data_IF_010783876439
#
_entry.id   IF_010783876439
#
_cell.length_a   1.000
_cell.length_b   1.000
_cell.length_c   1.000
_cell.angle_alpha   90.00
_cell.angle_beta   90.00
_cell.angle_gamma   90.00
#
_symmetry.space_group_name_H-M   'P 1'
#
loop_
_entity.id
_entity.type
_entity.pdbx_description
1 polymer ?
#
# COMPACT_ATOMS: atom_id res chain seq x y z
N UNK A 1 -10.08 0.13 14.22
CA UNK A 1 -11.21 0.78 13.68
C UNK A 1 -10.87 0.18 12.33
N UNK A 2 -11.06 -1.45 12.17
CA UNK A 2 -10.26 -2.07 10.93
C UNK A 2 -11.35 -3.05 10.20
N UNK A 3 -12.31 -2.59 9.95
CA UNK A 3 -13.97 -3.35 9.21
C UNK A 3 -13.96 -2.86 7.82
N UNK A 4 -14.37 -1.63 7.50
CA UNK A 4 -15.34 -1.23 6.73
C UNK A 4 -14.49 -0.68 5.03
N UNK A 5 -13.20 -1.51 5.26
CA UNK A 5 -12.56 -1.40 3.68
C UNK A 5 -12.26 -2.98 2.92
N UNK A 6 -12.85 -4.04 3.89
CA UNK A 6 -12.35 -5.08 3.53
C UNK A 6 -13.31 -5.93 2.61
N UNK A 7 -14.02 -5.20 1.77
CA UNK A 7 -15.10 -5.53 0.83
C UNK A 7 -15.04 -4.26 -0.25
N UNK A 8 -13.88 -3.19 -0.28
CA UNK A 8 -14.25 -2.43 -1.61
C UNK A 8 -13.19 -2.91 -2.59
N UNK A 9 -13.59 -2.63 -3.67
CA UNK A 9 -12.52 -2.69 -4.98
C UNK A 9 -11.61 -2.40 -4.67
N UNK A 10 -10.15 -3.35 -5.54
CA UNK A 10 -8.80 -2.78 -5.16
C UNK A 10 -8.64 -1.06 -5.66
N UNK A 11 -8.98 -0.56 -6.52
CA UNK A 11 -9.49 0.95 -7.41
C UNK A 11 -9.98 1.62 -6.16
N UNK A 12 -10.71 1.40 -5.44
CA UNK A 12 -11.29 2.17 -4.45
C UNK A 12 -10.47 2.59 -3.25
N UNK A 13 -9.86 1.56 -3.02
CA UNK A 13 -9.00 1.62 -1.96
C UNK A 13 -7.81 2.53 -2.02
N UNK A 14 -7.17 2.00 -3.37
CA UNK A 14 -6.42 2.67 -4.04
C UNK A 14 -6.29 4.78 -4.17
N UNK A 15 -8.05 5.18 -4.45
CA UNK A 15 -8.84 6.47 -4.25
C UNK A 15 -9.04 6.88 -2.88
N UNK A 16 -9.22 5.89 -1.56
CA UNK A 16 -8.75 6.26 -0.59
C UNK A 16 -7.47 6.29 -0.27
N UNK A 17 -7.01 5.78 -0.40
CA UNK A 17 -5.32 5.66 0.08
C UNK A 17 -4.54 7.14 -0.83
N UNK A 18 -5.07 7.66 -1.88
CA UNK A 18 -4.62 8.98 -2.93
C UNK A 18 -5.16 10.17 -1.40
N UNK A 19 -5.91 10.27 -1.12
CA UNK A 19 -6.46 11.20 -0.32
C UNK A 19 -6.37 11.52 1.34
N UNK A 20 -5.25 10.21 1.53
CA UNK A 20 -4.89 10.45 2.89
C UNK A 20 -3.40 10.90 2.47
N UNK A 21 -3.41 12.36 3.44
CA UNK A 21 -2.33 12.95 3.64
C UNK A 21 -1.19 13.23 4.58
N UNK A 22 -1.40 12.24 5.23
CA UNK A 22 -0.45 12.08 6.48
C UNK A 22 0.46 10.89 6.25
N UNK A 23 1.88 10.72 6.43
CA UNK A 23 2.72 9.74 6.22
C UNK A 23 2.39 8.41 7.03
N UNK A 24 1.64 9.15 8.29
CA UNK A 24 1.53 7.48 9.37
C UNK A 24 -0.03 7.35 8.94
N UNK A 25 -1.24 7.50 8.35
CA UNK A 25 -2.45 7.20 7.92
C UNK A 25 -1.84 6.63 6.38
N UNK A 26 -1.23 6.95 5.52
CA UNK A 26 -0.35 5.74 4.36
C UNK A 26 0.22 4.49 5.24
N UNK A 27 1.23 4.55 6.06
CA UNK A 27 1.54 3.16 6.44
C UNK A 27 0.74 2.62 7.47
N UNK A 28 -0.26 2.82 7.74
CA UNK A 28 -1.27 2.17 8.46
C UNK A 28 -2.46 1.88 7.24
N UNK A 29 -2.53 2.23 6.16
CA UNK A 29 -3.93 1.85 5.02
C UNK A 29 -3.07 0.99 4.22
N UNK A 30 -1.71 1.25 4.35
CA UNK A 30 -0.79 0.14 3.07
C UNK A 30 -0.94 -1.17 3.39
N UNK A 31 -1.03 -2.01 4.61
CA UNK A 31 -1.72 -3.55 4.65
C UNK A 31 -3.16 -3.34 3.99
N UNK A 32 -4.00 -2.60 4.26
CA UNK A 32 -5.37 -3.35 3.98
C UNK A 32 -5.34 -3.31 2.33
N UNK A 33 -4.64 -2.32 1.88
CA UNK A 33 -4.49 -2.41 0.41
C UNK A 33 -4.09 -3.67 -0.62
N UNK A 34 -2.58 -4.22 0.55
CA UNK A 34 -1.77 -5.44 -0.26
C UNK A 34 -2.46 -6.81 0.29
N UNK A 35 -4.05 -6.39 1.13
CA UNK A 35 -4.62 -7.78 1.64
C UNK A 35 -5.80 -8.49 0.60
N UNK A 36 -5.49 -7.30 0.40
CA UNK A 36 -6.42 -7.87 -1.67
C UNK A 36 -5.66 -8.33 -2.84
N UNK A 37 -4.44 -8.15 -2.75
CA UNK A 37 -3.26 -8.72 -3.97
C UNK A 37 -2.64 -9.58 -3.34
N UNK A 38 -2.13 -9.84 -1.78
CA UNK A 38 -1.02 -10.51 -1.42
C UNK A 38 -1.99 -10.79 0.05
N UNK A 39 -2.02 -11.91 0.48
CA UNK A 39 -2.80 -12.17 2.03
C UNK A 39 -1.59 -12.46 2.92
N UNK A 40 -1.53 -11.23 3.44
CA UNK A 40 -0.37 -11.26 4.51
C UNK A 40 -0.52 -11.13 6.05
N UNK A 41 0.09 -12.00 6.55
CA UNK A 41 -0.69 -12.77 7.87
C UNK A 41 0.01 -11.60 9.00
N UNK A 42 1.28 -11.25 8.71
CA UNK A 42 2.20 -10.45 10.21
C UNK A 42 3.36 -9.59 9.03
N UNK A 43 3.13 -8.63 9.10
CA UNK A 43 4.36 -7.86 8.02
C UNK A 43 4.22 -6.50 8.68
N UNK A 44 5.25 -5.47 8.40
CA UNK A 44 5.36 -3.88 8.64
C UNK A 44 5.32 -2.94 7.52
N UNK A 45 4.88 -2.76 7.01
CA UNK A 45 5.46 -1.26 6.32
C UNK A 45 6.38 -0.35 6.78
N UNK A 46 7.38 0.23 5.34
CA UNK A 46 8.54 1.73 6.00
C UNK A 46 8.35 1.86 4.72
N UNK A 47 8.02 3.46 4.38
CA UNK A 47 8.10 4.07 4.00
C UNK A 47 9.70 4.66 3.68
N UNK A 48 10.07 4.79 2.44
CA UNK A 48 11.98 5.25 1.47
C UNK A 48 11.11 6.12 0.72
N UNK A 49 11.53 7.56 1.44
CA UNK A 49 11.13 8.68 1.03
C UNK A 49 12.25 9.09 -0.25
N UNK A 50 13.13 8.56 -0.47
CA UNK A 50 14.60 9.00 -1.27
C UNK A 50 13.73 8.08 -2.87
N UNK A 51 12.73 6.97 -3.02
CA UNK A 51 12.10 6.33 -3.74
C UNK A 51 10.45 6.72 -4.00
N UNK A 52 9.89 7.27 -2.87
CA UNK A 52 8.76 7.34 -3.01
C UNK A 52 8.20 6.27 -2.64
N UNK A 53 8.69 5.31 -2.19
CA UNK A 53 8.01 3.47 -2.44
C UNK A 53 7.87 3.12 -1.05
N UNK A 54 6.97 2.23 -0.83
CA UNK A 54 6.70 1.51 0.48
C UNK A 54 7.45 -0.63 0.01
N UNK A 55 8.05 -0.40 1.48
CA UNK A 55 8.72 -1.62 1.68
C UNK A 55 8.34 -1.74 2.23
N UNK A 56 7.49 -3.48 2.27
CA UNK A 56 6.75 -4.61 3.12
C UNK A 56 7.89 -5.68 3.44
N UNK A 57 7.91 -6.09 4.88
CA UNK A 57 8.13 -7.09 5.14
C UNK A 57 7.00 -7.63 5.58
N UNK A 58 7.59 -8.90 5.67
CA UNK A 58 6.61 -10.25 6.23
C UNK A 58 7.90 -11.59 6.51
N UNK A 59 7.14 -12.60 7.64
CA UNK A 59 7.58 -13.26 8.12
C UNK A 59 8.15 -14.12 6.96
N UNK A 60 7.43 -14.31 5.81
CA UNK A 60 7.81 -15.58 4.75
C UNK A 60 8.22 -14.63 3.61
N UNK A 61 8.92 -13.57 3.66
CA UNK A 61 9.68 -12.72 2.78
C UNK A 61 9.76 -11.04 2.45
N UNK A 62 10.21 -11.21 1.46
CA UNK A 62 10.50 -9.31 1.76
C UNK A 62 9.76 -9.26 0.38
N UNK A 63 8.71 -7.99 0.48
CA UNK A 63 8.33 -7.30 -0.57
C UNK A 63 8.21 -5.91 -1.08
N UNK A 64 8.65 -5.49 -2.13
CA UNK A 64 8.72 -4.19 -2.38
C UNK A 64 7.56 -3.72 -3.22
N UNK A 65 6.83 -2.76 -2.73
CA UNK A 65 5.63 -2.16 -2.98
C UNK A 65 5.47 -0.93 -3.50
N UNK A 66 5.57 -0.27 -4.64
CA UNK A 66 5.27 0.85 -5.42
C UNK A 66 4.37 1.24 -5.78
N UNK A 67 4.01 2.39 -5.22
CA UNK A 67 2.86 3.35 -5.88
C UNK A 67 2.90 4.44 -6.30
N UNK A 68 2.55 4.53 -6.99
CA UNK A 68 3.44 5.95 -8.30
C UNK A 68 1.98 6.55 -8.63
N UNK A 69 1.54 7.71 -8.20
CA UNK A 69 0.51 8.58 -8.58
C UNK A 69 0.96 9.51 -9.87
N UNK A 70 0.01 9.93 -10.92
CA UNK A 70 0.61 11.29 -11.47
C UNK A 70 -0.03 12.58 -11.05
N UNK A 71 0.64 13.53 -11.97
CA UNK A 71 -0.22 14.65 -11.85
C UNK A 71 -1.26 15.19 -11.15
N UNK A 72 -1.98 14.20 -11.61
CA UNK A 72 -3.49 14.81 -11.50
C UNK A 72 -3.93 13.75 -10.23
N UNK A 73 -3.07 12.70 -9.91
CA UNK A 73 -3.09 11.87 -8.75
C UNK A 73 -4.35 10.34 -8.99
N UNK A 74 -3.76 10.49 -10.46
CA UNK A 74 -4.10 8.76 -10.73
C UNK A 74 -3.34 8.13 -10.94
N UNK A 75 -3.51 6.76 -10.60
CA UNK A 75 -2.68 5.67 -10.27
C UNK A 75 -1.88 4.98 -11.71
N UNK A 76 -0.85 5.58 -11.81
CA UNK A 76 0.35 5.96 -12.98
C UNK A 76 1.00 4.28 -12.48
N UNK A 77 1.53 3.89 -11.53
CA UNK A 77 2.27 2.54 -11.45
C UNK A 77 1.87 1.67 -10.46
N UNK A 78 1.75 0.60 -10.06
CA UNK A 78 1.71 -0.08 -9.55
C UNK A 78 2.60 -1.63 -9.54
N UNK A 79 3.59 -1.58 -8.80
CA UNK A 79 4.21 -2.72 -8.64
C UNK A 79 4.50 -3.36 -7.41
N UNK A 80 5.18 -4.95 -7.28
CA UNK A 80 5.24 -5.79 -6.29
C UNK A 80 6.18 -7.01 -6.88
N UNK A 81 6.87 -6.70 -6.04
CA UNK A 81 8.66 -7.58 -6.14
C UNK A 81 8.67 -8.35 -5.09
N UNK A 82 8.81 -9.87 -5.10
CA UNK A 82 9.41 -10.09 -4.12
C UNK A 82 10.82 -10.69 -3.93
N UNK A 83 11.98 -10.48 -3.30
CA UNK A 83 13.35 -10.49 -3.19
C UNK A 83 13.63 -12.04 -3.30
#
# INVERSE_FOLDING_TARGET
>A
MSNQFNNLPLRTKIAIFKEINSEEGRLEYIPELLDDILYIEDGYVEYCPESNDYKFFTCDGHYFLKIIFDDYGDLEEFSIKNF
#
